data_IF_737323247625
#
_entry.id   IF_737323247625
#
_cell.length_a   1.000
_cell.length_b   1.000
_cell.length_c   1.000
_cell.angle_alpha   90.00
_cell.angle_beta   90.00
_cell.angle_gamma   90.00
#
_symmetry.space_group_name_H-M   'P 1'
#
loop_
_entity.id
_entity.type
_entity.pdbx_description
1 polymer ?
#
# COMPACT_ATOMS: atom_id res chain seq x y z
N UNK A 1 -70.37 36.46 -37.65
CA UNK A 1 -70.05 36.53 -36.00
C UNK A 1 -69.81 35.28 -35.23
N UNK A 2 -68.21 35.59 -34.30
CA UNK A 2 -67.93 35.09 -33.40
C UNK A 2 -66.36 35.07 -33.51
N UNK A 3 -66.10 35.51 -32.02
CA UNK A 3 -65.08 36.37 -31.64
C UNK A 3 -63.76 35.11 -31.79
N UNK A 4 -62.17 35.30 -32.22
CA UNK A 4 -61.60 34.94 -31.47
C UNK A 4 -60.82 35.48 -30.11
N UNK A 5 -60.46 34.63 -29.56
CA UNK A 5 -59.06 34.39 -28.21
C UNK A 5 -58.46 34.40 -27.72
N UNK A 6 -56.87 34.99 -27.54
CA UNK A 6 -56.07 35.12 -26.50
C UNK A 6 -54.89 33.86 -27.15
N UNK A 7 -53.82 34.91 -28.00
CA UNK A 7 -52.41 34.79 -27.65
C UNK A 7 -51.86 34.48 -26.18
N UNK A 8 -51.75 33.43 -26.08
CA UNK A 8 -51.06 32.87 -24.49
C UNK A 8 -49.82 32.88 -24.76
N UNK A 9 -48.15 34.04 -24.33
CA UNK A 9 -46.84 33.54 -24.50
C UNK A 9 -46.59 32.72 -23.96
N UNK A 10 -46.21 31.59 -24.29
CA UNK A 10 -44.73 30.49 -23.83
C UNK A 10 -43.12 31.16 -23.71
N UNK A 11 -43.57 31.52 -22.68
CA UNK A 11 -41.98 31.84 -21.84
C UNK A 11 -41.05 30.81 -21.79
N UNK A 12 -39.96 31.00 -22.73
CA UNK A 12 -38.70 30.03 -23.24
C UNK A 12 -38.37 29.43 -21.81
N UNK A 13 -38.29 28.65 -21.17
CA UNK A 13 -37.64 28.36 -20.01
C UNK A 13 -36.19 28.20 -20.81
N UNK A 14 -35.46 29.28 -20.64
CA UNK A 14 -33.95 29.29 -20.77
C UNK A 14 -33.38 28.35 -20.30
N UNK A 15 -33.26 27.35 -21.26
CA UNK A 15 -32.42 25.48 -20.70
C UNK A 15 -30.78 26.51 -20.55
N UNK A 16 -30.91 25.87 -19.01
CA UNK A 16 -29.33 26.30 -18.13
C UNK A 16 -28.54 25.56 -19.16
N UNK A 17 -27.68 26.08 -19.59
CA UNK A 17 -26.55 25.92 -21.17
C UNK A 17 -25.60 25.00 -20.02
N UNK A 18 -25.12 23.47 -20.00
CA UNK A 18 -24.28 23.20 -19.14
C UNK A 18 -22.97 23.68 -19.04
N UNK A 19 -22.67 24.40 -17.77
CA UNK A 19 -21.49 25.13 -17.36
C UNK A 19 -20.49 24.46 -18.21
N UNK A 20 -19.84 25.23 -18.74
CA UNK A 20 -18.27 25.15 -19.59
C UNK A 20 -17.23 24.58 -18.43
N UNK A 21 -16.40 23.41 -18.71
CA UNK A 21 -15.58 22.77 -17.74
C UNK A 21 -14.41 23.71 -16.84
N UNK A 22 -15.08 23.99 -15.81
CA UNK A 22 -13.53 25.00 -15.39
C UNK A 22 -12.03 24.59 -15.35
N UNK A 23 -11.26 25.35 -16.49
CA UNK A 23 -10.02 24.89 -16.52
C UNK A 23 -8.99 25.63 -15.55
N UNK A 24 -8.01 24.61 -14.84
CA UNK A 24 -7.15 25.63 -13.90
C UNK A 24 -6.15 24.57 -14.30
N UNK A 25 -4.59 25.76 -14.15
CA UNK A 25 -3.11 25.35 -13.89
C UNK A 25 -2.51 24.64 -13.01
N UNK A 26 -1.98 23.92 -13.06
CA UNK A 26 -1.31 23.12 -11.88
C UNK A 26 0.26 22.83 -12.85
N UNK A 27 1.53 22.77 -11.61
CA UNK A 27 2.23 21.81 -11.85
C UNK A 27 2.33 20.54 -12.03
N UNK A 28 1.66 19.96 -11.08
CA UNK A 28 1.61 18.74 -10.85
C UNK A 28 -0.28 18.37 -10.19
N UNK A 29 -0.70 17.31 -11.05
CA UNK A 29 -1.51 16.47 -10.73
C UNK A 29 -1.23 15.34 -10.13
N UNK A 30 -1.84 15.05 -8.60
CA UNK A 30 -1.39 13.98 -7.92
C UNK A 30 -2.87 12.88 -7.41
N UNK A 31 -3.10 11.86 -8.33
CA UNK A 31 -4.55 11.08 -8.20
C UNK A 31 -3.90 9.86 -6.80
N UNK A 32 -4.91 9.88 -5.91
CA UNK A 32 -4.66 9.06 -5.22
C UNK A 32 -4.33 10.01 -3.53
N UNK A 33 -4.84 9.85 -1.97
CA UNK A 33 -4.65 10.54 -1.04
C UNK A 33 -4.33 9.14 -0.35
N UNK A 34 -3.89 8.38 -1.05
CA UNK A 34 -2.61 7.20 -0.03
C UNK A 34 -1.34 7.43 0.65
N UNK A 35 -0.76 6.50 0.85
CA UNK A 35 0.54 7.05 1.37
C UNK A 35 1.66 7.18 0.53
N UNK A 36 1.96 6.81 -0.94
CA UNK A 36 2.72 7.22 -2.15
C UNK A 36 1.99 9.10 -2.22
N UNK A 37 0.56 9.24 -2.62
CA UNK A 37 0.48 10.25 -3.14
C UNK A 37 0.44 11.86 -1.93
N UNK A 38 -0.16 11.05 -0.83
CA UNK A 38 0.44 12.12 0.06
C UNK A 38 1.82 12.22 0.39
N UNK A 39 2.84 11.50 0.41
CA UNK A 39 4.21 11.76 0.43
C UNK A 39 4.56 12.72 -0.80
N UNK A 40 4.26 12.43 -2.30
CA UNK A 40 4.75 13.20 -3.11
C UNK A 40 3.97 14.41 -2.44
N UNK A 41 2.82 14.65 -2.38
CA UNK A 41 2.23 15.73 -2.16
C UNK A 41 3.44 17.11 -1.07
N UNK A 42 3.51 16.35 -0.01
CA UNK A 42 4.02 16.78 1.38
C UNK A 42 5.42 17.08 0.83
N UNK A 43 6.36 16.41 0.00
CA UNK A 43 7.59 16.88 -0.57
C UNK A 43 7.23 18.21 -1.63
N UNK A 44 6.36 18.08 -2.06
CA UNK A 44 5.93 19.25 -3.59
C UNK A 44 5.55 20.40 -2.84
N UNK A 45 4.90 20.27 -2.00
CA UNK A 45 4.72 21.34 -0.66
C UNK A 45 5.84 21.66 0.06
N UNK A 46 6.61 21.09 0.72
CA UNK A 46 7.95 21.64 1.46
C UNK A 46 8.74 22.37 0.54
N UNK A 47 8.89 22.21 -1.34
CA UNK A 47 9.87 22.48 -2.10
C UNK A 47 9.02 23.95 -2.60
N UNK A 48 7.71 24.54 -2.01
CA UNK A 48 6.82 25.45 -2.76
C UNK A 48 6.64 25.15 -4.13
N UNK A 49 6.32 23.49 -4.82
CA UNK A 49 6.02 23.29 -5.88
C UNK A 49 3.94 23.33 -5.86
N UNK A 50 3.64 24.27 -7.01
CA UNK A 50 2.26 24.36 -7.27
C UNK A 50 1.79 22.89 -7.41
N UNK A 51 0.81 21.83 -6.26
CA UNK A 51 0.19 20.67 -6.91
C UNK A 51 -0.99 20.70 -6.22
N UNK A 52 -1.91 19.93 -6.48
CA UNK A 52 -3.27 19.23 -6.47
C UNK A 52 -3.28 17.88 -6.52
N UNK A 53 -3.74 17.18 -4.84
CA UNK A 53 -4.11 15.72 -4.86
C UNK A 53 -6.04 15.64 -5.08
N UNK A 54 -5.95 14.64 -6.21
CA UNK A 54 -7.31 14.30 -5.90
C UNK A 54 -7.75 12.63 -5.46
N UNK A 55 -8.58 12.84 -4.64
CA UNK A 55 -9.22 11.55 -4.45
C UNK A 55 -10.08 11.33 -4.12
N UNK A 56 -10.61 9.91 -4.47
CA UNK A 56 -11.94 9.84 -4.65
C UNK A 56 -12.85 9.27 -3.28
N UNK A 57 -12.12 8.92 -2.34
CA UNK A 57 -12.99 8.74 -0.86
C UNK A 57 -13.17 9.94 -0.30
N UNK A 58 -13.50 9.74 0.69
CA UNK A 58 -13.43 10.93 2.02
C UNK A 58 -12.59 10.73 2.43
N UNK A 59 -12.44 12.08 3.43
CA UNK A 59 -10.99 11.95 4.34
C UNK A 59 -11.12 11.03 5.21
N UNK A 60 -12.67 10.77 6.03
CA UNK A 60 -12.86 10.18 7.07
C UNK A 60 -12.75 8.50 6.72
N UNK A 61 -12.48 8.31 5.38
CA UNK A 61 -12.36 6.62 5.08
C UNK A 61 -11.50 6.56 5.14
N UNK A 62 -10.27 7.26 4.62
CA UNK A 62 -8.76 6.94 4.19
C UNK A 62 -8.17 7.05 5.37
N UNK A 63 -8.47 7.94 6.44
CA UNK A 63 -7.79 8.01 7.69
C UNK A 63 -7.96 7.17 9.09
N UNK A 64 -9.78 6.26 8.29
CA UNK A 64 -9.81 4.84 9.33
C UNK A 64 -9.92 3.18 8.63
N UNK A 65 -10.00 3.53 7.55
CA UNK A 65 -9.85 2.32 6.75
C UNK A 65 -8.90 1.31 7.27
N UNK A 66 -8.88 0.28 7.39
CA UNK A 66 -7.58 -1.00 8.07
C UNK A 66 -6.84 -1.03 7.20
N UNK A 67 -5.68 -1.31 7.41
CA UNK A 67 -4.23 -1.58 6.24
C UNK A 67 -3.32 -1.69 7.23
N UNK A 68 -2.59 -2.18 6.55
CA UNK A 68 -0.87 -2.57 7.29
C UNK A 68 -0.50 -1.81 7.43
N UNK A 69 0.63 -2.01 8.42
CA UNK A 69 1.03 -0.98 9.61
C UNK A 69 2.78 -1.37 9.97
N UNK A 70 3.35 -2.20 8.63
CA UNK A 70 4.67 -2.59 9.42
C UNK A 70 5.60 -1.40 7.99
N UNK A 71 6.55 -0.35 9.37
CA UNK A 71 7.21 0.37 8.27
C UNK A 71 8.54 0.18 8.83
N UNK A 72 9.56 -0.07 8.03
CA UNK A 72 10.69 -0.15 7.80
C UNK A 72 12.02 0.74 8.00
N UNK A 73 12.77 0.57 9.01
CA UNK A 73 13.64 2.21 9.35
C UNK A 73 13.98 2.55 8.46
N UNK A 74 14.16 2.37 6.97
CA UNK A 74 15.35 3.27 5.96
C UNK A 74 13.92 4.16 5.80
N UNK A 75 13.02 3.75 5.71
CA UNK A 75 11.55 4.87 5.32
C UNK A 75 10.98 5.40 6.40
N UNK A 76 11.26 5.19 7.86
CA UNK A 76 10.92 6.55 8.83
C UNK A 76 11.95 7.37 8.85
N UNK A 77 13.06 7.08 8.75
CA UNK A 77 14.31 7.93 8.22
C UNK A 77 14.30 8.88 6.69
N UNK A 78 13.67 8.30 5.98
CA UNK A 78 13.44 9.14 4.67
C UNK A 78 12.04 10.03 5.10
N UNK A 79 11.30 9.60 5.77
CA UNK A 79 10.26 10.51 6.38
C UNK A 79 10.57 11.26 7.46
N UNK A 80 11.40 11.17 8.20
CA UNK A 80 12.00 11.93 9.29
C UNK A 80 12.82 13.57 8.33
N UNK A 81 13.71 12.69 7.43
CA UNK A 81 14.49 14.04 6.75
C UNK A 81 13.38 14.59 5.79
N UNK A 82 12.55 14.71 5.67
CA UNK A 82 11.59 15.39 4.90
C UNK A 82 10.06 15.91 6.44
N UNK A 83 10.67 15.75 7.66
CA UNK A 83 9.77 16.31 8.80
C UNK A 83 8.35 16.13 8.59
N UNK A 84 8.34 14.17 8.28
CA UNK A 84 6.95 13.73 8.23
C UNK A 84 6.71 12.67 9.41
N UNK A 85 7.55 12.62 10.50
CA UNK A 85 7.65 11.22 10.95
C UNK A 85 7.41 11.76 12.46
N UNK A 86 7.48 12.92 12.79
CA UNK A 86 7.50 13.17 14.20
C UNK A 86 6.12 12.60 15.31
N UNK A 87 4.90 12.48 14.64
CA UNK A 87 3.84 11.47 15.10
C UNK A 87 4.15 10.15 15.13
N UNK A 88 4.59 9.98 13.89
CA UNK A 88 4.85 8.36 13.85
C UNK A 88 6.12 8.00 15.21
N UNK A 89 6.96 9.01 15.28
CA UNK A 89 8.07 8.29 16.28
C UNK A 89 7.97 8.47 17.63
N UNK A 90 7.04 9.20 17.77
CA UNK A 90 6.15 9.63 19.23
C UNK A 90 5.69 8.35 19.40
N UNK A 91 4.56 7.82 18.76
CA UNK A 91 3.90 6.68 18.86
C UNK A 91 3.93 5.13 18.74
N UNK A 92 5.03 5.10 17.42
CA UNK A 92 4.89 3.73 17.20
C UNK A 92 5.52 2.52 17.58
N UNK A 93 5.35 1.53 17.80
CA UNK A 93 6.02 0.70 18.87
C UNK A 93 6.82 -0.01 18.04
N UNK A 94 8.26 -0.67 18.21
CA UNK A 94 9.33 -0.93 18.35
C UNK A 94 9.76 -2.08 18.44
N UNK A 95 9.48 -2.86 16.94
CA UNK A 95 10.07 -4.58 16.89
C UNK A 95 11.09 -4.65 16.42
N UNK A 96 11.71 -5.75 17.01
CA UNK A 96 13.07 -6.00 17.25
C UNK A 96 13.43 -7.54 16.41
N UNK A 97 11.85 -8.27 16.69
CA UNK A 97 12.17 -9.94 16.70
C UNK A 97 10.84 -10.49 16.14
N UNK A 98 10.87 -11.72 15.85
CA UNK A 98 9.41 -12.42 14.88
C UNK A 98 9.81 -13.55 15.73
N UNK A 99 8.59 -14.64 15.98
CA UNK A 99 8.73 -15.89 16.41
C UNK A 99 8.33 -16.71 15.22
N UNK A 100 9.02 -17.75 14.68
CA UNK A 100 8.47 -18.75 14.02
C UNK A 100 7.79 -19.93 15.02
N UNK A 101 7.12 -20.66 13.92
CA UNK A 101 6.42 -21.96 14.97
C UNK A 101 6.45 -22.71 13.72
N UNK A 102 7.27 -23.93 14.30
CA UNK A 102 7.01 -25.20 13.19
C UNK A 102 7.86 -26.29 13.68
N UNK A 103 7.49 -27.61 13.33
CA UNK A 103 7.53 -29.06 13.43
C UNK A 103 6.78 -29.13 15.63
N UNK A 104 6.50 -28.10 15.91
CA UNK A 104 5.56 -27.96 17.18
C UNK A 104 6.47 -27.32 17.96
N UNK A 105 7.63 -27.10 17.51
CA UNK A 105 8.09 -26.07 18.38
C UNK A 105 8.45 -24.43 17.70
N UNK A 106 9.24 -23.62 18.66
CA UNK A 106 9.59 -21.96 18.99
C UNK A 106 10.60 -21.98 18.74
N UNK A 107 10.88 -20.92 18.00
CA UNK A 107 11.96 -20.51 16.81
C UNK A 107 11.85 -18.73 17.32
N UNK A 108 12.36 -18.11 18.13
CA UNK A 108 12.80 -16.65 18.30
C UNK A 108 13.73 -15.99 17.34
N UNK A 109 13.40 -15.56 16.19
CA UNK A 109 14.37 -14.58 15.51
C UNK A 109 14.74 -13.28 15.34
N UNK A 110 15.61 -12.85 16.40
CA UNK A 110 16.21 -11.37 16.60
C UNK A 110 17.19 -10.84 15.31
N UNK A 111 16.05 -9.89 15.16
CA UNK A 111 16.87 -9.52 13.41
C UNK A 111 17.45 -8.09 13.76
N UNK A 112 17.18 -7.98 15.25
CA UNK A 112 17.85 -6.08 15.49
C UNK A 112 19.40 -6.89 15.94
N UNK A 113 19.07 -7.62 16.60
CA UNK A 113 21.01 -8.63 16.89
C UNK A 113 21.81 -8.75 15.74
N UNK A 114 21.40 -9.23 14.80
CA UNK A 114 22.20 -9.35 13.46
C UNK A 114 22.56 -8.28 12.70
N UNK A 115 21.79 -6.80 12.61
CA UNK A 115 21.63 -6.19 11.73
C UNK A 115 21.88 -4.53 12.59
N UNK A 116 21.17 -4.40 13.48
CA UNK A 116 21.08 -3.11 14.30
C UNK A 116 19.89 -2.48 13.94
N UNK A 117 19.15 -2.83 13.36
CA UNK A 117 17.91 -2.80 13.05
C UNK A 117 16.24 -2.32 12.98
N UNK A 118 15.74 -2.25 13.29
CA UNK A 118 13.88 -2.76 13.51
C UNK A 118 13.01 -2.30 12.59
N UNK A 119 11.89 -2.78 12.84
CA UNK A 119 10.69 -2.75 12.11
C UNK A 119 10.25 -1.49 13.05
N UNK A 120 9.12 -0.57 12.46
CA UNK A 120 8.03 0.53 13.38
C UNK A 120 6.94 -0.24 13.06
N UNK A 121 5.87 -0.22 14.20
CA UNK A 121 4.89 -0.69 13.96
C UNK A 121 3.88 0.38 14.12
N UNK A 122 3.57 1.11 13.10
CA UNK A 122 2.70 2.44 12.70
C UNK A 122 1.33 2.27 11.85
N UNK A 123 0.09 2.09 12.47
CA UNK A 123 -1.08 1.71 11.30
C UNK A 123 -1.31 2.97 10.43
N UNK A 124 -1.44 2.04 9.08
CA UNK A 124 -1.13 3.01 7.60
C UNK A 124 -2.66 3.72 7.55
N UNK A 125 -3.69 3.86 8.46
CA UNK A 125 -4.22 5.30 8.69
C UNK A 125 -4.07 6.13 9.52
N UNK A 126 -3.03 5.84 10.53
CA UNK A 126 -2.66 6.74 11.31
C UNK A 126 -1.38 7.68 10.47
N UNK A 127 -0.92 7.07 9.77
CA UNK A 127 0.15 7.21 9.33
C UNK A 127 -0.49 8.29 8.12
N UNK A 128 -1.60 7.92 7.00
CA UNK A 128 -2.44 8.97 5.80
C UNK A 128 -2.83 9.94 6.79
N UNK A 129 -3.73 10.13 8.17
CA UNK A 129 -4.11 10.74 9.08
C UNK A 129 -2.78 12.05 9.61
N UNK A 130 -1.72 11.44 9.50
CA UNK A 130 -0.53 12.62 9.78
C UNK A 130 -0.23 13.36 8.67
N UNK A 131 0.22 12.39 7.26
CA UNK A 131 0.42 13.41 6.01
C UNK A 131 -0.67 13.96 5.43
N UNK A 132 -2.07 13.70 5.62
CA UNK A 132 -3.15 14.75 5.25
C UNK A 132 -2.91 15.91 6.03
N UNK A 133 -3.22 15.50 7.67
CA UNK A 133 -3.04 16.92 8.36
C UNK A 133 -1.96 17.92 8.01
N UNK A 134 -0.65 17.24 7.66
CA UNK A 134 0.66 17.75 7.36
C UNK A 134 0.43 18.79 6.60
N UNK A 135 -0.19 17.80 5.17
CA UNK A 135 -0.43 18.21 3.59
C UNK A 135 -1.21 19.54 4.07
N UNK A 136 -2.57 19.14 3.90
CA UNK A 136 -3.80 20.56 4.00
C UNK A 136 -3.69 21.00 5.38
N UNK A 137 -3.43 20.44 6.21
CA UNK A 137 -4.30 21.42 7.74
C UNK A 137 -2.99 22.57 8.22
N UNK A 138 -1.94 21.97 7.93
CA UNK A 138 -0.59 23.01 8.36
C UNK A 138 -0.43 23.57 7.51
N UNK A 139 0.08 22.84 6.51
CA UNK A 139 0.75 23.81 4.92
C UNK A 139 -0.49 24.38 3.86
N UNK A 140 -1.42 23.99 4.19
CA UNK A 140 -2.79 24.86 3.07
C UNK A 140 -2.41 23.81 1.72
N UNK A 141 -1.82 22.57 1.60
CA UNK A 141 -1.84 21.86 0.49
C UNK A 141 -3.56 21.71 -0.01
N UNK A 142 -3.40 21.61 -1.79
CA UNK A 142 -5.15 21.88 -2.01
C UNK A 142 -5.14 19.47 -2.13
N UNK A 143 -6.09 19.82 -1.65
CA UNK A 143 -6.55 18.25 -1.70
C UNK A 143 -8.11 18.36 -1.81
N UNK A 144 -8.91 17.49 -2.94
CA UNK A 144 -10.01 17.13 -3.17
C UNK A 144 -10.14 15.72 -3.20
N UNK A 145 -11.55 16.28 -2.21
CA UNK A 145 -12.28 14.36 -1.65
C UNK A 145 -13.27 14.19 -2.66
N UNK A 146 -13.89 12.99 -2.38
CA UNK A 146 -14.98 12.56 -3.17
C UNK A 146 -14.91 12.69 -4.60
N UNK A 147 -13.77 13.08 -5.32
CA UNK A 147 -14.26 12.88 -6.75
C UNK A 147 -14.33 12.07 -7.35
N UNK A 148 -14.96 12.25 -9.01
CA UNK A 148 -15.72 11.34 -9.26
C UNK A 148 -15.09 11.42 -10.74
N UNK A 149 -15.32 9.85 -11.67
CA UNK A 149 -14.88 10.39 -13.05
C UNK A 149 -13.61 10.57 -13.46
N UNK A 150 -12.81 10.50 -12.64
CA UNK A 150 -11.18 11.15 -13.36
C UNK A 150 -10.50 10.33 -14.50
N UNK A 151 -10.39 11.07 -15.21
CA UNK A 151 -9.96 10.78 -16.75
C UNK A 151 -8.41 11.66 -17.38
N UNK A 152 -7.55 11.18 -17.61
CA UNK A 152 -6.61 11.69 -18.25
C UNK A 152 -6.38 11.99 -19.50
N UNK A 153 -5.46 12.87 -19.55
CA UNK A 153 -5.55 13.51 -21.55
C UNK A 153 -4.21 13.67 -21.77
N UNK A 154 -3.71 13.47 -22.78
CA UNK A 154 -2.48 14.48 -23.92
C UNK A 154 -1.43 13.64 -22.79
N UNK A 155 -1.20 12.70 -22.24
CA UNK A 155 0.07 12.03 -21.49
C UNK A 155 1.30 12.41 -22.22
N UNK A 156 0.99 11.99 -23.36
CA UNK A 156 2.29 12.13 -24.09
C UNK A 156 3.01 13.75 -24.76
N UNK A 157 2.30 14.38 -24.51
CA UNK A 157 2.32 16.29 -24.95
C UNK A 157 3.22 16.59 -23.65
N UNK A 158 3.79 18.05 -23.59
CA UNK A 158 4.55 18.74 -23.03
C UNK A 158 3.02 19.58 -21.56
N UNK A 159 1.93 19.59 -22.29
CA UNK A 159 0.63 19.97 -21.46
C UNK A 159 -0.23 18.91 -21.48
N UNK A 160 -0.36 17.52 -20.27
CA UNK A 160 -1.21 16.62 -20.13
C UNK A 160 -2.40 17.51 -19.59
N UNK A 161 -3.71 16.81 -19.42
CA UNK A 161 -4.48 16.80 -18.07
C UNK A 161 -5.13 15.99 -17.70
N UNK A 162 -5.50 16.29 -16.36
CA UNK A 162 -6.51 15.27 -15.77
C UNK A 162 -8.07 15.71 -15.48
N UNK A 163 -9.37 15.24 -15.98
CA UNK A 163 -10.73 15.67 -15.69
C UNK A 163 -11.45 15.17 -14.98
N UNK A 164 -12.13 15.90 -14.15
CA UNK A 164 -13.29 14.80 -13.07
C UNK A 164 -14.01 15.66 -12.91
N UNK A 165 -15.33 15.13 -12.24
CA UNK A 165 -16.36 15.12 -11.70
C UNK A 165 -16.64 15.85 -9.88
N UNK A 166 -16.86 17.03 -9.70
CA UNK A 166 -17.33 17.14 -8.22
C UNK A 166 -18.42 16.73 -8.09
N UNK A 167 -19.38 15.87 -7.47
CA UNK A 167 -20.57 15.40 -7.34
C UNK A 167 -21.28 16.33 -6.37
N UNK A 168 -20.56 17.05 -5.68
CA UNK A 168 -21.25 18.06 -4.61
C UNK A 168 -21.49 19.22 -5.55
N UNK A 169 -21.06 19.55 -6.43
CA UNK A 169 -21.37 20.97 -7.89
C UNK A 169 -22.09 20.36 -8.80
N UNK A 170 -21.64 18.83 -9.11
CA UNK A 170 -21.79 18.48 -10.46
C UNK A 170 -21.44 19.05 -11.54
N UNK A 171 -20.29 19.87 -11.45
CA UNK A 171 -19.46 20.26 -11.65
C UNK A 171 -17.81 19.41 -12.50
N UNK A 172 -18.03 19.64 -13.81
CA UNK A 172 -16.48 18.52 -14.17
C UNK A 172 -15.57 20.14 -14.33
N UNK A 173 -14.42 19.69 -13.76
CA UNK A 173 -13.27 20.39 -14.16
C UNK A 173 -12.28 19.90 -14.81
N UNK A 174 -11.32 20.61 -15.14
CA UNK A 174 -10.35 20.32 -16.09
C UNK A 174 -8.87 20.60 -15.08
N UNK A 175 -7.77 20.07 -15.17
CA UNK A 175 -6.76 20.89 -14.24
C UNK A 175 -5.51 20.29 -15.68
N UNK A 176 -4.80 21.58 -16.48
CA UNK A 176 -3.94 21.51 -17.08
C UNK A 176 -2.88 21.28 -16.17
N UNK A 177 -1.23 20.58 -16.12
CA UNK A 177 -0.37 20.63 -15.59
C UNK A 177 0.70 20.13 -16.58
N UNK A 178 2.05 19.74 -15.76
CA UNK A 178 3.66 19.51 -16.25
C UNK A 178 3.76 17.95 -15.95
N UNK A 179 3.05 17.26 -15.21
CA UNK A 179 3.45 16.36 -14.82
C UNK A 179 2.11 15.45 -13.93
N UNK A 180 1.84 14.27 -14.27
CA UNK A 180 0.49 13.57 -13.27
C UNK A 180 1.36 12.47 -12.90
N UNK A 181 1.23 12.40 -11.55
CA UNK A 181 1.73 11.64 -10.14
C UNK A 181 0.30 10.25 -10.04
N UNK A 182 0.65 9.57 -10.77
CA UNK A 182 -0.41 8.24 -10.28
C UNK A 182 -0.10 7.32 -9.30
N UNK A 183 -0.97 7.79 -7.90
CA UNK A 183 -0.68 6.96 -6.99
C UNK A 183 -2.27 6.58 -6.45
N UNK A 184 -3.03 6.15 -7.38
CA UNK A 184 -4.13 5.35 -7.14
C UNK A 184 -4.61 4.48 -7.20
N UNK A 185 -3.00 3.30 -6.29
CA UNK A 185 -3.38 1.97 -5.89
C UNK A 185 -3.85 1.23 -7.57
N UNK A 186 -4.07 -0.20 -7.08
CA UNK A 186 -4.32 -1.56 -7.85
C UNK A 186 -5.16 -0.98 -8.72
N UNK A 187 -6.26 -0.41 -8.23
CA UNK A 187 -7.40 -0.15 -9.04
C UNK A 187 -7.49 1.28 -9.53
N UNK A 188 -6.98 2.18 -9.35
CA UNK A 188 -6.52 3.56 -9.92
C UNK A 188 -6.36 3.67 -11.28
N UNK A 189 -7.55 4.63 -11.82
CA UNK A 189 -7.37 4.91 -13.58
C UNK A 189 -5.96 5.05 -14.09
N UNK A 190 -5.06 5.86 -13.70
CA UNK A 190 -3.65 6.13 -14.07
C UNK A 190 -2.67 5.09 -14.42
N UNK A 191 -2.85 3.75 -14.35
CA UNK A 191 -2.65 2.19 -15.22
C UNK A 191 -3.21 2.60 -16.32
N UNK A 192 -4.38 2.45 -16.11
CA UNK A 192 -5.48 1.88 -17.62
C UNK A 192 -5.30 3.31 -18.45
N UNK A 193 -4.84 4.67 -18.08
CA UNK A 193 -4.91 5.38 -18.97
C UNK A 193 -3.66 5.31 -20.00
N UNK A 194 -3.03 4.48 -19.76
CA UNK A 194 -2.00 4.00 -20.89
C UNK A 194 -2.27 3.17 -21.81
N UNK A 195 -1.65 3.69 -23.18
CA UNK A 195 -2.17 2.59 -23.95
C UNK A 195 -1.67 1.39 -24.21
N UNK A 196 -2.26 0.22 -24.88
CA UNK A 196 -1.61 -1.44 -24.53
C UNK A 196 -0.25 -1.34 -25.70
N UNK A 197 0.69 -1.84 -25.02
CA UNK A 197 1.74 -1.90 -25.75
C UNK A 197 2.31 -1.51 -25.19
N UNK A 198 2.23 -0.18 -24.79
CA UNK A 198 3.29 0.94 -24.09
C UNK A 198 4.12 0.18 -22.79
N UNK A 199 3.46 -0.34 -21.98
CA UNK A 199 3.68 -0.70 -20.24
C UNK A 199 3.67 -2.55 -20.91
N UNK A 200 5.06 -3.19 -19.87
CA UNK A 200 4.65 -4.52 -19.74
C UNK A 200 4.64 -4.86 -18.18
N UNK A 201 3.01 -5.94 -18.03
CA UNK A 201 2.87 -6.18 -16.54
C UNK A 201 3.17 -7.44 -16.50
N UNK A 202 4.23 -7.72 -15.69
CA UNK A 202 4.86 -8.85 -14.81
C UNK A 202 3.74 -9.15 -13.79
N UNK A 203 3.16 -10.51 -13.83
CA UNK A 203 2.39 -11.11 -12.97
C UNK A 203 2.56 -12.51 -12.53
N UNK A 204 2.67 -12.62 -11.06
CA UNK A 204 2.96 -13.44 -10.51
C UNK A 204 1.22 -13.92 -9.41
N UNK A 205 0.54 -15.26 -9.64
CA UNK A 205 -0.08 -15.61 -8.70
C UNK A 205 0.35 -16.76 -8.02
N UNK A 206 -0.28 -16.85 -6.54
CA UNK A 206 -0.15 -17.64 -5.41
C UNK A 206 -0.77 -19.22 -5.79
N UNK A 207 -1.87 -18.80 -6.29
CA UNK A 207 -2.78 -20.02 -6.15
C UNK A 207 -2.97 -20.47 -4.69
N UNK A 208 -3.20 -19.34 -3.52
CA UNK A 208 -3.24 -19.25 -2.22
C UNK A 208 -4.27 -17.97 -1.98
N UNK A 209 -5.09 -18.20 -0.83
CA UNK A 209 -5.79 -17.18 -0.21
C UNK A 209 -4.91 -17.39 1.15
N UNK A 210 -5.30 -15.84 1.86
CA UNK A 210 -5.14 -15.18 2.91
C UNK A 210 -6.17 -15.06 3.71
N UNK A 211 -6.78 -16.01 4.62
CA UNK A 211 -8.20 -15.54 5.46
C UNK A 211 -7.71 -14.29 6.42
N UNK A 212 -7.81 -12.82 6.62
CA UNK A 212 -7.37 -12.29 6.82
C UNK A 212 -8.58 -11.80 7.96
N UNK A 213 -8.13 -11.79 9.55
CA UNK A 213 -8.83 -11.93 10.69
C UNK A 213 -8.44 -10.49 11.51
N UNK A 214 -9.31 -10.02 11.99
CA UNK A 214 -9.53 -8.84 13.37
C UNK A 214 -10.34 -9.40 14.07
N UNK A 215 -9.33 -9.54 15.71
CA UNK A 215 -9.98 -10.00 16.82
C UNK A 215 -9.96 -8.75 17.80
N UNK A 216 -11.14 -9.16 18.35
CA UNK A 216 -11.04 -8.17 20.15
C UNK A 216 -10.04 -9.20 21.21
N UNK A 217 -9.01 -8.91 20.80
CA UNK A 217 -8.63 -10.09 21.84
C UNK A 217 -7.05 -9.16 22.03
N UNK A 218 -6.13 -9.49 23.41
CA UNK A 218 -5.59 -8.94 23.77
C UNK A 218 -3.83 -9.65 22.74
N UNK A 219 -3.01 -8.85 22.31
CA UNK A 219 -1.89 -10.23 21.80
C UNK A 219 -1.85 -11.28 22.54
N UNK A 220 -1.63 -12.38 22.04
CA UNK A 220 -0.52 -14.00 22.58
C UNK A 220 0.77 -13.63 22.83
N UNK A 221 1.48 -12.48 22.17
CA UNK A 221 2.99 -12.83 22.31
C UNK A 221 3.11 -10.80 21.77
N UNK A 222 4.22 -10.83 23.00
CA UNK A 222 4.70 -9.59 22.29
C UNK A 222 6.09 -9.05 21.04
N UNK A 223 5.51 -10.35 20.37
CA UNK A 223 6.29 -10.61 18.91
C UNK A 223 5.26 -10.93 17.51
N UNK A 224 5.74 -10.40 16.28
CA UNK A 224 4.95 -11.07 15.40
C UNK A 224 4.92 -12.57 14.98
N UNK A 225 4.41 -13.63 15.32
CA UNK A 225 4.35 -15.37 15.05
C UNK A 225 4.32 -15.34 13.82
N UNK A 226 4.83 -16.32 13.03
CA UNK A 226 4.66 -17.31 11.80
C UNK A 226 4.58 -18.67 12.25
N UNK A 227 3.08 -19.21 11.91
CA UNK A 227 2.89 -20.12 12.12
C UNK A 227 3.09 -21.34 11.11
N UNK A 228 4.38 -22.00 10.58
CA UNK A 228 4.16 -22.84 9.28
C UNK A 228 3.89 -24.45 9.78
N UNK A 229 2.93 -24.73 9.06
CA UNK A 229 1.88 -26.09 9.45
C UNK A 229 1.73 -26.74 8.21
N UNK A 230 1.55 -27.85 8.12
CA UNK A 230 1.03 -28.44 7.21
C UNK A 230 -0.55 -28.58 6.63
N UNK A 231 -1.36 -27.89 7.63
CA UNK A 231 -2.57 -27.53 7.52
C UNK A 231 -2.45 -25.89 6.47
N UNK A 232 -1.45 -25.89 6.41
CA UNK A 232 -1.34 -24.14 6.11
C UNK A 232 -0.59 -23.02 7.26
N UNK A 233 -0.47 -21.63 6.49
CA UNK A 233 0.26 -20.89 6.91
C UNK A 233 -0.54 -20.12 8.36
N UNK A 234 0.09 -19.68 9.60
CA UNK A 234 -1.17 -18.56 9.96
C UNK A 234 0.12 -17.46 10.49
N UNK A 235 -0.45 -16.40 10.99
CA UNK A 235 0.11 -15.47 11.50
C UNK A 235 -0.28 -14.70 12.55
N UNK A 236 -0.12 -14.24 13.17
CA UNK A 236 -0.41 -13.58 14.57
C UNK A 236 0.30 -11.82 14.41
N UNK A 237 -0.44 -10.99 14.66
CA UNK A 237 0.51 -9.71 14.79
C UNK A 237 -0.52 -8.89 15.88
N UNK A 238 -0.03 -7.94 16.61
CA UNK A 238 -0.73 -6.66 17.14
C UNK A 238 -0.99 -5.57 16.61
N UNK A 239 -2.21 -5.24 17.18
CA UNK A 239 -2.73 -4.08 16.57
C UNK A 239 -2.80 -3.19 17.25
N UNK A 240 -3.50 -2.58 18.52
CA UNK A 240 -3.02 -2.56 19.83
C UNK A 240 -3.54 -3.37 21.12
N UNK A 241 -3.64 -3.16 22.63
CA UNK A 241 -3.47 -4.00 23.46
C UNK A 241 -4.67 -4.69 23.61
N UNK A 242 -5.81 -4.47 22.92
CA UNK A 242 -6.99 -5.02 22.61
C UNK A 242 -7.34 -5.66 21.80
N UNK A 243 -6.53 -5.33 20.49
CA UNK A 243 -6.82 -5.87 19.55
C UNK A 243 -6.15 -6.75 18.71
N UNK A 244 -6.14 -7.56 17.91
CA UNK A 244 -5.21 -8.70 17.33
C UNK A 244 -5.27 -8.95 15.93
N UNK A 245 -4.68 -9.03 15.14
CA UNK A 245 -4.62 -9.23 13.50
C UNK A 245 -4.28 -10.81 13.48
N UNK A 246 -4.86 -11.80 13.03
CA UNK A 246 -4.33 -13.13 12.44
C UNK A 246 -4.63 -13.13 11.10
N UNK A 247 -3.50 -14.11 10.31
CA UNK A 247 -4.10 -14.50 9.18
C UNK A 247 -4.03 -16.46 9.12
N UNK A 248 -4.75 -16.68 8.43
CA UNK A 248 -4.48 -18.20 7.87
C UNK A 248 -4.76 -18.35 6.67
N UNK A 249 -4.04 -19.55 6.11
CA UNK A 249 -3.91 -19.68 4.71
C UNK A 249 -5.74 -20.59 4.10
N UNK A 250 -5.58 -20.40 3.19
CA UNK A 250 -7.30 -20.96 2.76
C UNK A 250 -7.22 -20.85 1.59
N UNK A 251 -7.69 -21.69 0.43
CA UNK A 251 -7.78 -21.82 -0.81
C UNK A 251 -7.81 -20.47 -1.64
N UNK A 252 -7.67 -19.72 -2.64
CA UNK A 252 -7.70 -18.55 -3.65
C UNK A 252 -9.39 -18.43 -3.75
N UNK A 253 -9.89 -16.94 -3.32
CA UNK A 253 -11.38 -16.83 -3.36
C UNK A 253 -12.25 -17.50 -2.14
N UNK A 254 -11.77 -18.03 -1.42
CA UNK A 254 -12.67 -19.00 -0.55
C UNK A 254 -13.58 -17.94 0.26
N UNK A 255 -14.65 -18.00 0.91
CA UNK A 255 -15.96 -18.05 0.79
C UNK A 255 -15.50 -17.62 2.73
N UNK A 256 -15.20 -16.07 3.32
CA UNK A 256 -14.63 -15.59 4.69
C UNK A 256 -16.38 -16.84 5.31
N UNK A 257 -17.25 -16.76 4.61
CA UNK A 257 -18.46 -17.25 5.69
C UNK A 257 -18.16 -18.77 5.79
N UNK A 258 -17.55 -19.91 5.03
CA UNK A 258 -16.98 -20.85 5.47
C UNK A 258 -16.76 -21.06 6.56
N UNK A 259 -16.03 -19.92 7.16
CA UNK A 259 -15.15 -19.83 8.41
C UNK A 259 -15.79 -19.29 9.71
N UNK A 260 -16.51 -20.37 10.37
CA UNK A 260 -16.92 -20.23 11.64
C UNK A 260 -16.13 -19.59 12.58
N UNK A 261 -16.40 -19.03 13.91
CA UNK A 261 -15.56 -18.85 14.56
C UNK A 261 -15.31 -19.89 15.68
N UNK A 262 -15.52 -20.77 15.83
CA UNK A 262 -15.00 -22.04 16.21
C UNK A 262 -14.13 -22.77 15.27
N UNK A 263 -14.46 -22.46 13.95
CA UNK A 263 -13.37 -23.71 13.23
C UNK A 263 -12.24 -22.19 12.83
N UNK A 264 -12.31 -21.25 12.95
CA UNK A 264 -11.05 -20.03 12.76
C UNK A 264 -9.96 -20.36 13.94
N UNK A 265 -10.65 -20.60 15.28
CA UNK A 265 -9.84 -20.49 16.71
C UNK A 265 -9.58 -22.14 16.72
N UNK A 266 -9.95 -22.82 16.35
CA UNK A 266 -9.07 -23.93 15.96
C UNK A 266 -8.23 -24.57 15.00
N UNK A 267 -8.47 -23.82 13.73
CA UNK A 267 -7.16 -23.62 13.09
C UNK A 267 -5.74 -22.61 13.41
N UNK A 268 -6.09 -21.46 13.96
CA UNK A 268 -5.25 -20.86 14.68
C UNK A 268 -5.01 -21.26 16.03
N UNK A 269 -5.47 -22.20 17.05
CA UNK A 269 -4.67 -22.88 17.77
C UNK A 269 -3.81 -24.05 17.05
N UNK A 270 -4.30 -25.11 16.18
CA UNK A 270 -3.55 -26.26 16.05
C UNK A 270 -1.73 -25.54 15.18
N UNK A 271 -2.46 -24.20 13.82
CA UNK A 271 -1.40 -23.89 13.15
C UNK A 271 0.08 -22.92 13.98
N UNK A 272 -0.47 -22.79 14.83
CA UNK A 272 0.27 -21.63 15.76
C UNK A 272 0.55 -22.25 17.14
N UNK A 273 0.36 -23.73 17.36
CA UNK A 273 0.42 -24.50 18.42
C UNK A 273 1.98 -24.53 18.71
N UNK A 274 2.84 -24.48 19.42
CA UNK A 274 4.08 -24.93 19.68
C UNK A 274 4.34 -25.20 21.59
N UNK A 275 5.11 -26.65 21.66
CA UNK A 275 5.61 -26.66 22.99
C UNK A 275 5.84 -25.72 23.77
N UNK A 276 5.58 -25.56 24.97
CA UNK A 276 5.65 -24.44 25.70
C UNK A 276 5.32 -23.58 25.57
N UNK A 277 4.37 -23.04 24.50
CA UNK A 277 3.66 -22.16 23.92
C UNK A 277 2.65 -21.60 25.01
N UNK A 278 2.40 -20.25 25.24
CA UNK A 278 0.92 -19.87 25.98
C UNK A 278 -0.10 -20.25 25.45
N UNK A 279 -1.27 -20.43 25.36
CA UNK A 279 -2.05 -20.53 24.82
C UNK A 279 -2.74 -19.36 23.96
N UNK A 280 -3.59 -19.16 23.16
CA UNK A 280 -3.94 -17.93 22.06
C UNK A 280 -4.79 -17.27 22.87
N UNK A 281 -5.13 -16.06 23.13
CA UNK A 281 -5.93 -15.22 24.05
C UNK A 281 -7.25 -15.18 22.86
N UNK A 282 -8.27 -15.85 22.66
CA UNK A 282 -9.83 -15.95 21.86
C UNK A 282 -10.21 -14.58 22.27
N UNK A 283 -11.05 -14.41 21.37
CA UNK A 283 -12.05 -13.00 21.48
C UNK A 283 -12.69 -13.08 20.42
N UNK A 284 -13.99 -12.02 20.05
CA UNK A 284 -14.95 -12.05 19.57
C UNK A 284 -14.43 -11.19 17.78
N UNK A 285 -14.08 -11.84 16.91
CA UNK A 285 -14.31 -11.77 15.40
C UNK A 285 -14.81 -10.25 14.96
N UNK A 286 -14.33 -9.54 14.45
CA UNK A 286 -14.65 -8.36 13.95
C UNK A 286 -14.08 -7.94 12.62
N UNK A 287 -13.47 -8.73 12.14
CA UNK A 287 -13.03 -8.38 10.31
C UNK A 287 -13.31 -10.26 10.34
N UNK A 288 -13.82 -10.56 9.20
CA UNK A 288 -13.52 -11.72 8.03
C UNK A 288 -13.16 -11.34 6.50
N UNK A 289 -11.90 -11.46 6.04
CA UNK A 289 -11.52 -11.29 4.91
C UNK A 289 -10.70 -11.92 4.31
N UNK A 290 -10.84 -12.72 3.18
CA UNK A 290 -10.64 -13.51 2.45
C UNK A 290 -9.19 -12.25 1.14
N UNK A 291 -8.08 -12.58 1.26
CA UNK A 291 -6.75 -11.74 0.33
C UNK A 291 -6.50 -12.75 -0.81
N UNK A 292 -6.73 -12.10 -1.74
CA UNK A 292 -6.01 -12.47 -2.66
C UNK A 292 -4.27 -12.26 -2.88
N UNK A 293 -4.01 -13.03 -3.06
CA UNK A 293 -2.37 -13.43 -3.21
C UNK A 293 -1.43 -13.30 -4.53
N UNK A 294 -1.50 -12.39 -4.94
CA UNK A 294 -0.67 -11.88 -5.73
C UNK A 294 0.29 -10.91 -5.72
N UNK A 295 1.33 -10.74 -6.97
CA UNK A 295 2.03 -10.00 -7.15
C UNK A 295 1.72 -9.48 -8.29
N UNK A 296 2.19 -7.84 -9.10
CA UNK A 296 2.30 -7.58 -10.30
C UNK A 296 3.65 -6.57 -10.41
N UNK A 297 4.03 -6.21 -11.32
CA UNK A 297 5.02 -5.45 -11.75
C UNK A 297 5.03 -4.79 -13.25
N UNK A 298 4.85 -3.37 -13.42
CA UNK A 298 4.52 -2.42 -14.70
C UNK A 298 6.27 -1.85 -14.86
N UNK A 299 6.61 -2.26 -16.37
CA UNK A 299 7.71 -1.53 -16.68
C UNK A 299 7.39 -0.68 -17.74
N UNK A 300 7.93 -0.19 -18.54
CA UNK A 300 8.40 0.91 -17.30
C UNK A 300 7.38 1.60 -16.44
N UNK A 301 7.47 2.58 -15.42
CA UNK A 301 6.57 3.28 -14.58
C UNK A 301 6.36 4.76 -14.39
N UNK A 302 6.82 4.98 -16.43
CA UNK A 302 6.80 6.05 -16.74
C UNK A 302 5.97 6.29 -18.25
N UNK A 303 5.03 6.98 -18.52
CA UNK A 303 4.78 7.09 -19.79
C UNK A 303 4.12 8.54 -20.00
N UNK A 304 5.32 9.08 -21.44
CA UNK A 304 5.22 10.73 -21.28
C UNK A 304 5.02 11.39 -20.00
N UNK A 305 4.37 12.15 -19.55
CA UNK A 305 4.31 12.97 -18.73
C UNK A 305 3.62 12.14 -17.64
N UNK A 306 2.84 10.94 -17.59
CA UNK A 306 2.76 10.43 -16.14
C UNK A 306 3.59 9.02 -15.86
N UNK A 307 3.73 9.47 -14.27
CA UNK A 307 4.20 8.96 -13.20
C UNK A 307 3.49 7.95 -12.45
N UNK A 308 4.18 6.55 -12.29
CA UNK A 308 3.44 5.53 -11.85
C UNK A 308 3.85 5.43 -10.59
N UNK A 309 3.21 5.49 -9.05
CA UNK A 309 3.96 5.31 -7.27
C UNK A 309 2.95 4.46 -7.00
N UNK A 310 3.74 3.62 -6.23
CA UNK A 310 2.99 2.55 -4.76
C UNK A 310 2.50 1.59 -6.21
N UNK A 311 1.18 0.91 -5.49
CA UNK A 311 0.24 -0.17 -6.14
C UNK A 311 -0.68 0.20 -7.67
N UNK A 312 -0.19 1.32 -8.07
CA UNK A 312 -0.40 1.88 -9.26
C UNK A 312 0.42 0.98 -10.21
N UNK A 313 1.73 0.98 -10.13
CA UNK A 313 3.18 0.67 -10.44
C UNK A 313 3.51 -0.72 -10.28
N UNK A 314 3.43 -1.23 -8.95
CA UNK A 314 3.39 -2.84 -8.53
C UNK A 314 2.87 -2.76 -7.11
N UNK A 315 2.47 -4.15 -7.69
CA UNK A 315 1.85 -4.55 -6.24
C UNK A 315 2.60 -5.98 -5.66
N UNK A 316 2.67 -5.73 -4.20
CA UNK A 316 3.60 -7.10 -3.68
C UNK A 316 2.31 -7.57 -2.67
N UNK A 317 1.96 -8.76 -2.91
CA UNK A 317 1.42 -9.68 -1.68
C UNK A 317 1.53 -9.28 -0.09
N UNK A 318 0.92 -9.51 0.69
CA UNK A 318 0.86 -8.54 2.33
C UNK A 318 2.26 -9.78 2.82
N UNK A 319 2.51 -10.97 2.22
CA UNK A 319 3.78 -11.81 2.77
C UNK A 319 4.70 -11.42 3.73
N UNK A 320 5.76 -10.14 3.09
CA UNK A 320 6.62 -9.83 3.54
C UNK A 320 5.96 -8.23 4.24
N UNK A 321 4.56 -7.64 4.22
CA UNK A 321 4.58 -6.36 4.33
C UNK A 321 5.39 -5.26 3.68
N UNK A 322 6.03 -5.65 2.69
CA UNK A 322 6.19 -4.51 1.81
C UNK A 322 5.74 -3.43 1.07
N UNK A 323 4.27 -3.68 0.76
CA UNK A 323 4.01 -2.38 -0.19
C UNK A 323 4.14 -1.16 0.24
N UNK A 324 3.68 -0.70 1.41
CA UNK A 324 3.53 0.95 2.18
C UNK A 324 5.11 0.93 1.88
N UNK A 325 6.33 0.33 2.32
CA UNK A 325 7.03 0.60 2.33
C UNK A 325 7.87 0.85 0.45
N UNK A 326 7.79 -0.13 -0.69
CA UNK A 326 7.73 0.74 -1.75
C UNK A 326 7.18 2.08 -2.16
N UNK A 327 5.89 1.85 -1.58
CA UNK A 327 5.49 3.21 -1.78
C UNK A 327 5.93 4.58 -1.45
N UNK A 328 6.50 4.71 -0.20
CA UNK A 328 6.84 5.56 -0.11
C UNK A 328 8.45 5.70 -0.33
N UNK A 329 8.76 5.01 -0.89
CA UNK A 329 10.01 4.63 -1.64
C UNK A 329 10.00 5.36 -3.16
N UNK A 330 9.14 5.03 -4.18
CA UNK A 330 8.52 5.96 -5.18
C UNK A 330 7.92 7.31 -4.89
N UNK A 331 7.70 7.79 -3.66
CA UNK A 331 7.02 8.53 -3.63
C UNK A 331 8.37 9.76 -2.89
N UNK A 332 9.40 9.19 -2.22
CA UNK A 332 10.24 10.16 -2.28
C UNK A 332 11.09 10.00 -2.90
N UNK A 333 11.56 9.23 -3.81
CA UNK A 333 12.02 9.22 -5.86
C UNK A 333 11.20 10.66 -6.53
N UNK A 334 10.44 10.18 -6.59
CA UNK A 334 9.09 11.31 -7.46
C UNK A 334 9.42 12.60 -6.84
N UNK A 335 8.96 12.65 -5.46
CA UNK A 335 8.96 13.73 -5.01
C UNK A 335 10.01 14.96 -4.90
N UNK A 336 11.00 14.16 -5.10
CA UNK A 336 12.50 14.84 -5.01
C UNK A 336 13.11 15.25 -6.56
N UNK A 337 12.54 14.22 -7.36
CA UNK A 337 12.70 14.54 -8.85
C UNK A 337 12.14 15.23 -9.58
N UNK A 338 10.48 15.95 -9.12
CA UNK A 338 10.09 16.36 -9.15
C UNK A 338 10.31 18.15 -9.03
N UNK A 339 10.15 18.18 -7.65
CA UNK A 339 11.18 19.32 -6.69
C UNK A 339 12.65 19.35 -7.53
N UNK A 340 12.57 18.91 -7.87
CA UNK A 340 14.89 19.48 -8.21
C UNK A 340 14.57 20.24 -9.77
N UNK A 341 13.40 19.24 -10.65
CA UNK A 341 12.87 19.65 -12.09
C UNK A 341 12.53 21.28 -11.95
N UNK A 342 11.39 21.25 -11.51
CA UNK A 342 10.84 22.88 -10.99
C UNK A 342 11.75 23.83 -10.37
N UNK A 343 12.42 23.43 -9.59
CA UNK A 343 13.16 24.50 -8.64
C UNK A 343 15.00 24.93 -9.52
N UNK A 344 15.17 23.71 -10.13
CA UNK A 344 16.98 23.85 -10.44
C UNK A 344 16.55 23.27 -12.51
N UNK A 345 15.48 23.17 -12.30
CA UNK A 345 15.75 22.58 -14.05
C UNK A 345 16.53 21.10 -14.19
N UNK A 346 16.47 20.58 -13.29
CA UNK A 346 17.19 19.05 -12.87
C UNK A 346 16.10 17.89 -13.66
N UNK A 347 16.37 17.02 -14.73
CA UNK A 347 15.40 16.17 -15.12
C UNK A 347 16.63 14.93 -15.07
N UNK A 348 17.38 14.88 -14.11
CA UNK A 348 18.13 13.50 -14.18
C UNK A 348 17.47 12.54 -13.19
N UNK A 349 16.90 13.19 -11.67
CA UNK A 349 16.13 12.07 -11.07
C UNK A 349 14.28 11.50 -12.06
N UNK A 350 13.81 12.59 -12.75
CA UNK A 350 13.08 11.71 -13.63
C UNK A 350 13.31 11.06 -14.54
N UNK A 351 14.09 11.06 -15.53
CA UNK A 351 14.54 10.40 -16.70
C UNK A 351 15.23 8.72 -15.56
N UNK A 352 15.71 9.32 -14.40
CA UNK A 352 16.06 7.58 -13.73
C UNK A 352 15.47 7.22 -13.05
N UNK A 353 14.04 7.61 -12.66
CA UNK A 353 12.76 7.39 -12.02
C UNK A 353 12.54 6.10 -11.75
N UNK A 354 12.47 5.59 -13.52
CA UNK A 354 11.43 4.11 -13.16
C UNK A 354 12.62 3.10 -13.03
N UNK A 355 13.75 3.26 -13.59
CA UNK A 355 14.85 2.56 -13.20
C UNK A 355 15.48 2.29 -11.54
N UNK A 356 15.38 3.48 -10.69
CA UNK A 356 15.63 3.35 -9.48
C UNK A 356 14.42 2.83 -8.46
N UNK A 357 13.21 3.06 -9.02
CA UNK A 357 12.34 2.52 -8.66
C UNK A 357 12.16 0.97 -8.45
N UNK A 358 11.78 0.43 -9.75
CA UNK A 358 12.07 -1.04 -10.53
C UNK A 358 13.22 -2.00 -9.84
N UNK A 359 14.32 -1.77 -9.19
CA UNK A 359 15.28 -2.26 -9.15
C UNK A 359 15.04 -2.51 -7.35
N UNK A 360 14.59 -1.91 -6.45
CA UNK A 360 14.07 -2.33 -5.40
C UNK A 360 12.57 -2.72 -5.32
N UNK A 361 12.00 -2.43 -6.18
CA UNK A 361 10.64 -3.31 -6.69
C UNK A 361 11.33 -4.90 -7.17
N UNK A 362 12.02 -4.81 -7.58
CA UNK A 362 12.39 -6.98 -7.71
C UNK A 362 13.16 -7.16 -6.94
N UNK A 363 14.06 -6.28 -5.83
CA UNK A 363 14.48 -6.89 -4.81
C UNK A 363 13.30 -7.65 -4.02
N UNK A 364 12.43 -6.67 -3.78
CA UNK A 364 11.35 -6.87 -2.96
C UNK A 364 10.33 -7.86 -3.31
N UNK A 365 10.07 -7.70 -4.54
CA UNK A 365 9.28 -8.96 -5.22
C UNK A 365 10.04 -10.46 -5.01
N UNK A 366 11.57 -10.33 -5.17
CA UNK A 366 12.28 -11.41 -4.64
C UNK A 366 12.11 -12.35 -3.52
N UNK A 367 11.73 -11.66 -2.85
CA UNK A 367 12.14 -11.34 -1.38
C UNK A 367 11.07 -12.44 -0.70
N UNK A 368 9.84 -11.23 -1.43
CA UNK A 368 8.23 -12.07 -1.33
C UNK A 368 8.56 -13.30 -1.68
N UNK A 369 8.68 -13.89 -2.94
CA UNK A 369 8.57 -15.25 -3.52
C UNK A 369 9.22 -16.31 -2.61
N UNK A 370 10.49 -15.93 -2.31
CA UNK A 370 11.15 -16.31 -1.08
C UNK A 370 10.22 -16.92 0.10
N UNK A 371 9.67 -15.98 0.51
CA UNK A 371 9.11 -16.11 1.75
C UNK A 371 7.55 -16.67 1.69
N UNK A 372 7.18 -16.37 0.52
CA UNK A 372 6.17 -17.27 -0.01
C UNK A 372 6.19 -19.08 0.04
N UNK A 373 7.69 -19.26 -0.72
CA UNK A 373 8.01 -20.86 -0.18
C UNK A 373 8.19 -21.45 0.79
N UNK A 374 8.80 -20.67 1.98
CA UNK A 374 8.77 -20.83 3.58
C UNK A 374 7.58 -20.71 4.22
N UNK A 375 6.90 -20.09 4.01
CA UNK A 375 5.26 -20.04 4.59
C UNK A 375 4.15 -21.08 3.87
N UNK A 376 4.31 -21.34 2.94
CA UNK A 376 3.23 -22.29 2.08
C UNK A 376 3.70 -23.54 1.74
N UNK A 377 5.16 -23.90 1.37
CA UNK A 377 5.59 -25.43 1.34
C UNK A 377 5.56 -25.87 1.69
N UNK A 378 5.21 -26.11 3.18
CA UNK A 378 5.25 -27.10 4.12
C UNK A 378 3.52 -27.70 4.04
N UNK A 379 2.77 -26.60 3.57
CA UNK A 379 1.38 -27.27 3.10
C UNK A 379 0.99 -27.45 1.46
N UNK A 380 1.93 -27.51 0.56
CA UNK A 380 1.63 -28.32 -1.05
C UNK A 380 1.35 -28.96 -1.29
N UNK A 381 1.02 -29.65 -0.34
CA UNK A 381 1.19 -31.45 -0.40
C UNK A 381 2.02 -32.08 -1.45
N UNK A 382 2.91 -31.55 -1.83
CA UNK A 382 4.26 -32.02 -2.27
C UNK A 382 5.27 -32.53 -1.22
N UNK A 383 5.68 -33.73 -0.72
CA UNK A 383 6.59 -33.56 0.36
C UNK A 383 8.21 -33.50 0.10
N UNK A 384 8.78 -33.52 -0.90
CA UNK A 384 9.94 -32.66 -1.67
C UNK A 384 10.14 -30.99 -0.90
N UNK A 385 8.78 -30.23 -1.75
CA UNK A 385 8.92 -29.12 -1.27
C UNK A 385 8.64 -29.03 0.33
N UNK A 386 7.49 -29.61 0.89
CA UNK A 386 8.07 -29.74 2.26
C UNK A 386 9.22 -29.66 3.20
N UNK A 387 9.75 -31.13 2.53
CA UNK A 387 11.02 -31.15 3.10
C UNK A 387 12.27 -30.27 3.02
N UNK A 388 12.20 -29.18 1.40
CA UNK A 388 13.04 -28.01 1.28
C UNK A 388 12.85 -27.10 2.41
N UNK A 389 11.48 -26.68 2.18
CA UNK A 389 11.16 -26.12 3.01
C UNK A 389 11.35 -25.87 4.79
N UNK A 390 11.17 -26.78 5.29
CA UNK A 390 11.73 -27.08 6.47
C UNK A 390 13.32 -27.08 6.29
N UNK A 391 13.83 -27.21 5.44
CA UNK A 391 15.08 -27.22 5.67
C UNK A 391 15.76 -25.45 5.66
N UNK A 392 15.18 -24.70 4.69
CA UNK A 392 15.29 -23.59 4.96
C UNK A 392 14.98 -22.77 6.43
N UNK A 393 14.14 -23.26 6.67
CA UNK A 393 13.80 -22.53 7.94
C UNK A 393 14.83 -22.39 9.26
N UNK A 394 15.09 -24.59 8.96
CA UNK A 394 16.09 -24.71 10.01
C UNK A 394 17.52 -23.53 9.98
N UNK A 395 17.68 -23.61 8.80
CA UNK A 395 18.92 -22.87 8.21
C UNK A 395 19.07 -21.57 8.77
N UNK A 396 18.18 -21.03 8.62
CA UNK A 396 18.28 -19.59 9.49
C UNK A 396 18.01 -19.04 11.20
N UNK A 397 17.93 -20.49 12.08
CA UNK A 397 18.31 -20.79 12.99
C UNK A 397 19.83 -21.49 13.24
N UNK A 398 20.56 -22.29 12.36
CA UNK A 398 21.43 -23.18 12.55
C UNK A 398 22.79 -22.16 11.94
N UNK A 399 22.58 -21.18 10.84
CA UNK A 399 23.68 -20.84 10.23
C UNK A 399 23.82 -19.24 10.14
N UNK A 400 24.45 -18.27 10.79
CA UNK A 400 24.41 -16.98 11.14
C UNK A 400 24.82 -15.83 10.06
N UNK A 401 25.46 -16.65 8.93
CA UNK A 401 25.14 -15.71 7.72
C UNK A 401 23.62 -15.96 7.03
N UNK A 402 22.99 -17.13 6.63
CA UNK A 402 21.72 -17.25 6.38
C UNK A 402 20.94 -16.17 6.99
N UNK A 403 20.79 -15.89 8.63
CA UNK A 403 20.27 -15.44 9.63
C UNK A 403 20.38 -13.86 9.31
N UNK A 404 21.56 -13.38 8.89
CA UNK A 404 21.87 -12.31 8.65
C UNK A 404 21.06 -11.97 7.49
N UNK A 405 21.63 -12.55 6.21
CA UNK A 405 21.19 -12.12 4.48
C UNK A 405 19.11 -11.92 4.96
N UNK A 406 19.02 -13.16 5.32
CA UNK A 406 17.64 -13.04 5.90
C UNK A 406 17.09 -11.62 6.07
N UNK A 407 17.48 -11.55 7.83
CA UNK A 407 17.26 -9.74 8.18
C UNK A 407 17.37 -8.83 7.95
N UNK A 408 18.73 -9.06 6.86
CA UNK A 408 18.71 -7.51 5.66
C UNK A 408 17.82 -7.59 5.02
N UNK A 409 17.11 -8.44 4.07
CA UNK A 409 16.25 -8.84 3.08
C UNK A 409 14.66 -8.41 4.02
N UNK A 410 14.48 -9.12 5.02
CA UNK A 410 13.56 -9.02 6.12
C UNK A 410 12.95 -7.71 6.46
N UNK A 411 14.59 -6.55 6.78
CA UNK A 411 14.22 -5.22 7.35
C UNK A 411 14.72 -4.34 5.86
N UNK A 412 14.93 -4.60 4.88
CA UNK A 412 14.99 -4.08 3.61
C UNK A 412 16.37 -3.17 3.88
N UNK A 413 16.96 -3.43 4.48
CA UNK A 413 18.42 -2.83 4.64
C UNK A 413 19.58 -2.77 3.48
N UNK A 414 19.32 -3.66 3.17
CA UNK A 414 20.36 -3.96 2.00
C UNK A 414 20.49 -2.94 0.98
N UNK A 415 19.53 -1.94 0.74
CA UNK A 415 19.14 -0.60 -0.06
C UNK A 415 19.71 0.10 0.73
N UNK A 416 21.43 0.63 0.29
CA UNK A 416 21.30 1.94 0.94
C UNK A 416 20.74 2.79 -0.36
N UNK A 417 20.19 4.31 0.19
CA UNK A 417 19.84 5.28 -0.86
C UNK A 417 20.84 6.05 -1.03
#
# INVERSE_FOLDING_TARGET
>A
MVALPWLTGHRHNAGVIPNSPSEERRTIVVIGAGPAGLTVGNILRAAAVDCVVLETESRQFIETRPRAGVIEEWAVRGLRQRGLADTLLARAQVHSECEFRFGGERFRFDYSELTGHHHYVYPQPLLVTDLVREYADVRGGDIRFGVREVTLHDLETDRPAVSYLDPETGQRHVLRCEFVAGCDGARGVARDAIPDGRVRVSRQDYGIGWLALLAEAPPSSDCVLFGVHPNGFAGHMARSPEVTRYYLQCPPGDDPENWSHDRVWAELRERLGAAGAPPLNEGRLIEKRVLDMHNYVVEPLVFGRLFLAGDAGHLTAPIAAKGMNLALHDAFLLGDAIAAHVTKGDDSGLDGYSHACLRRVWDYQEFSEFLSDIYHGTASGDPFRAGTTLARLRRLFTSRTAATAFAEQYLGSAAAF
#
